data_IF_304079599447
#
_entry.id   IF_304079599447
#
_cell.length_a   1.000
_cell.length_b   1.000
_cell.length_c   1.000
_cell.angle_alpha   90.00
_cell.angle_beta   90.00
_cell.angle_gamma   90.00
#
_symmetry.space_group_name_H-M   'P 1'
#
loop_
_entity.id
_entity.type
_entity.pdbx_description
1 polymer ?
#
# COMPACT_ATOMS: atom_id res chain seq x y z
N UNK A 1 7.90 33.16 19.57
CA UNK A 1 7.40 31.79 19.47
C UNK A 1 7.71 30.84 18.87
N UNK A 2 8.95 29.98 18.92
CA UNK A 2 8.94 28.87 18.13
C UNK A 2 7.40 27.39 18.45
N UNK A 3 7.48 27.52 16.79
CA UNK A 3 6.47 26.38 16.90
C UNK A 3 7.41 25.16 16.86
N UNK A 4 7.66 24.45 17.61
CA UNK A 4 8.11 22.83 17.78
C UNK A 4 7.01 21.57 17.19
N UNK A 5 6.97 21.53 15.42
CA UNK A 5 5.96 20.88 15.21
C UNK A 5 6.44 19.08 15.63
N UNK A 6 5.81 18.82 16.42
CA UNK A 6 6.31 17.47 17.14
C UNK A 6 5.61 16.48 15.98
N UNK A 7 6.59 15.98 14.85
CA UNK A 7 6.57 14.93 13.88
C UNK A 7 5.83 13.60 14.56
N UNK A 8 4.38 13.03 14.51
CA UNK A 8 4.46 12.25 14.84
C UNK A 8 5.15 10.89 14.48
N UNK A 9 5.15 9.86 14.82
CA UNK A 9 6.26 8.65 14.77
C UNK A 9 5.47 8.37 13.99
N UNK A 10 6.83 8.03 12.41
CA UNK A 10 5.90 7.07 11.39
C UNK A 10 5.93 5.59 11.82
N UNK A 11 4.29 5.11 11.24
CA UNK A 11 3.79 4.00 12.09
C UNK A 11 5.09 2.64 11.26
N UNK A 12 5.46 2.04 12.51
CA UNK A 12 6.00 0.80 11.32
C UNK A 12 6.00 -0.03 10.57
N UNK A 13 6.72 -0.16 9.32
CA UNK A 13 5.77 -0.76 7.96
C UNK A 13 5.27 -1.64 8.65
N UNK A 14 3.60 -2.23 8.11
CA UNK A 14 3.21 -3.94 7.96
C UNK A 14 3.85 -5.02 7.24
N UNK A 15 3.98 -5.81 7.94
CA UNK A 15 5.38 -7.23 7.95
C UNK A 15 4.80 -7.80 6.61
N UNK A 16 3.44 -7.39 6.20
CA UNK A 16 3.26 -8.39 4.86
C UNK A 16 3.69 -7.62 3.52
N UNK A 17 4.65 -5.96 3.58
CA UNK A 17 4.97 -4.98 2.94
C UNK A 17 6.30 -5.40 2.27
N UNK A 18 6.97 -5.99 2.95
CA UNK A 18 8.48 -6.59 2.70
C UNK A 18 7.58 -7.87 1.79
N UNK A 19 7.06 -8.68 2.27
CA UNK A 19 6.36 -10.02 1.49
C UNK A 19 6.45 -9.95 0.06
N UNK A 20 5.52 -8.82 -0.13
CA UNK A 20 4.86 -8.35 -1.63
C UNK A 20 5.74 -7.84 -2.31
N UNK A 21 6.88 -7.23 -1.60
CA UNK A 21 7.91 -6.28 -2.44
C UNK A 21 8.53 -7.99 -3.02
N UNK A 22 9.15 -8.91 -2.23
CA UNK A 22 10.25 -9.79 -2.36
C UNK A 22 8.94 -10.64 -3.93
N UNK A 23 7.94 -10.59 -3.44
CA UNK A 23 6.90 -11.70 -4.94
C UNK A 23 7.18 -10.82 -6.00
N UNK A 24 6.99 -8.90 -5.92
CA UNK A 24 7.55 -8.68 -7.21
C UNK A 24 8.66 -8.64 -7.87
N UNK A 25 10.19 -8.61 -6.84
CA UNK A 25 11.17 -8.92 -6.86
C UNK A 25 11.42 -10.35 -8.01
N UNK A 26 10.72 -11.67 -7.83
CA UNK A 26 10.48 -12.59 -7.86
C UNK A 26 9.64 -12.53 -9.23
N UNK A 27 8.68 -12.03 -9.66
CA UNK A 27 8.32 -12.00 -10.50
C UNK A 27 8.51 -11.04 -11.87
N UNK A 28 9.37 -10.10 -11.61
CA UNK A 28 9.88 -8.88 -12.52
C UNK A 28 11.11 -9.87 -13.15
N UNK A 29 11.71 -10.98 -12.00
CA UNK A 29 12.67 -11.45 -12.75
C UNK A 29 12.40 -12.87 -13.39
N UNK A 30 11.38 -13.47 -13.29
CA UNK A 30 10.70 -14.39 -14.21
C UNK A 30 10.07 -13.97 -15.23
N UNK A 31 10.03 -12.43 -15.78
CA UNK A 31 9.49 -12.11 -16.91
C UNK A 31 8.10 -11.71 -16.83
N UNK A 32 7.15 -11.50 -15.79
CA UNK A 32 6.36 -11.55 -15.22
C UNK A 32 5.30 -10.26 -15.30
N UNK A 33 5.81 -9.10 -16.00
CA UNK A 33 5.49 -7.60 -15.39
C UNK A 33 4.26 -7.51 -15.03
N UNK A 34 2.95 -7.93 -15.74
CA UNK A 34 1.71 -7.48 -14.94
C UNK A 34 1.89 -8.31 -13.57
N UNK A 35 2.38 -9.17 -13.07
CA UNK A 35 2.14 -9.54 -11.50
C UNK A 35 3.24 -9.04 -10.89
N UNK A 36 4.14 -8.52 -10.92
CA UNK A 36 5.21 -7.51 -10.44
C UNK A 36 4.78 -6.06 -10.21
N UNK A 37 3.58 -5.60 -10.99
CA UNK A 37 2.96 -4.56 -10.84
C UNK A 37 2.01 -4.54 -9.56
N UNK A 38 1.53 -5.60 -9.79
CA UNK A 38 0.26 -6.11 -8.83
C UNK A 38 0.85 -5.94 -7.55
N UNK A 39 1.85 -6.96 -7.44
CA UNK A 39 2.49 -6.64 -5.89
C UNK A 39 3.08 -5.72 -5.39
N UNK A 40 3.74 -4.81 -6.57
CA UNK A 40 3.88 -3.94 -6.03
C UNK A 40 2.29 -2.62 -5.39
N UNK A 41 1.61 -3.15 -6.41
CA UNK A 41 0.31 -1.37 -6.13
C UNK A 41 -0.03 -2.50 -4.76
N UNK A 42 0.20 -3.56 -4.44
CA UNK A 42 -0.54 -4.18 -3.11
C UNK A 42 -0.15 -4.11 -1.78
N UNK A 43 1.70 -3.55 -1.83
CA UNK A 43 2.34 -3.62 -0.71
C UNK A 43 1.93 -1.79 -0.76
N UNK A 44 1.89 -0.67 -1.57
CA UNK A 44 1.62 0.50 -1.89
C UNK A 44 0.20 0.53 -1.48
N UNK A 45 -0.93 -0.08 -1.01
CA UNK A 45 -2.50 -0.05 -0.68
C UNK A 45 -2.28 -0.19 0.64
N UNK A 46 -1.17 -0.95 1.22
CA UNK A 46 -1.22 -1.42 2.70
C UNK A 46 -0.50 -0.31 3.16
N UNK A 47 0.32 0.22 2.68
CA UNK A 47 1.41 1.79 3.40
C UNK A 47 0.14 2.77 3.07
N UNK A 48 -0.57 2.96 2.35
CA UNK A 48 -1.35 4.06 2.38
C UNK A 48 -2.16 4.06 3.34
N UNK A 49 -3.13 2.69 3.58
CA UNK A 49 -4.04 2.21 4.81
C UNK A 49 -3.30 2.78 6.12
N UNK A 50 -2.02 2.21 6.28
CA UNK A 50 -1.05 2.13 7.41
C UNK A 50 -0.98 3.56 7.94
N UNK A 51 -0.44 4.87 6.54
CA UNK A 51 -0.36 6.09 6.77
C UNK A 51 -1.72 7.26 6.86
N UNK A 52 -2.62 6.56 6.25
CA UNK A 52 -3.77 7.06 6.09
C UNK A 52 -4.93 6.74 7.12
N UNK A 53 -5.08 5.78 7.68
CA UNK A 53 -6.29 4.99 8.38
C UNK A 53 -7.12 4.60 7.15
N UNK A 54 -6.95 4.87 5.51
CA UNK A 54 -8.02 4.37 4.86
C UNK A 54 -7.85 3.74 3.78
N UNK A 55 -8.17 2.31 3.62
CA UNK A 55 -8.29 1.14 2.91
C UNK A 55 -8.32 1.24 1.48
N UNK A 56 -7.22 1.38 0.37
CA UNK A 56 -7.97 1.07 -0.91
C UNK A 56 -7.57 0.22 -1.75
N UNK A 57 -8.24 -0.15 -3.17
CA UNK A 57 -7.88 -1.15 -3.60
C UNK A 57 -6.86 -1.11 -4.39
N UNK A 58 -5.54 -2.24 -4.11
CA UNK A 58 -4.51 -2.05 -4.70
C UNK A 58 -4.30 -1.60 -6.38
N UNK A 59 -5.74 -2.31 -6.86
CA UNK A 59 -6.15 -2.41 -8.51
C UNK A 59 -6.28 -1.19 -8.94
N UNK A 60 -6.33 -0.29 -8.21
CA UNK A 60 -7.26 1.18 -9.14
C UNK A 60 -7.07 2.35 -8.09
N UNK A 61 -6.30 2.30 -6.30
CA UNK A 61 -6.12 3.31 -6.06
C UNK A 61 -7.49 3.76 -4.92
N UNK A 62 -8.94 3.47 -5.44
CA UNK A 62 -10.07 4.23 -4.56
C UNK A 62 -9.93 3.34 -3.52
N UNK A 63 -10.65 4.43 -2.26
CA UNK A 63 -10.90 4.28 -0.92
C UNK A 63 -11.83 3.28 -1.11
N UNK A 64 -12.18 2.10 0.00
CA UNK A 64 -13.05 1.25 0.01
C UNK A 64 -14.04 2.28 1.51
N UNK A 65 -15.51 2.38 0.59
CA UNK A 65 -16.46 2.62 1.30
C UNK A 65 -17.05 4.08 0.69
N UNK A 66 -16.45 4.60 -0.41
CA UNK A 66 -17.02 5.85 -1.32
C UNK A 66 -18.03 4.83 -2.35
N UNK A 67 -18.68 3.92 -1.98
CA UNK A 67 -19.80 3.51 -3.03
C UNK A 67 -20.64 2.32 -2.34
N UNK A 68 -21.75 2.33 -2.78
CA UNK A 68 -22.16 1.25 -2.41
C UNK A 68 -21.78 -0.02 -3.46
N UNK A 69 -21.43 -0.89 -2.79
CA UNK A 69 -21.09 -1.75 -3.03
C UNK A 69 -22.66 -2.46 -3.16
N UNK A 70 -23.20 -2.25 -4.54
CA UNK A 70 -24.67 -3.28 -4.87
C UNK A 70 -24.47 -4.19 -4.62
N UNK A 71 -24.93 -5.47 -3.88
CA UNK A 71 -25.03 -6.19 -3.95
C UNK A 71 -26.05 -7.44 -5.08
#
# INVERSE_FOLDING_TARGET
MQIEIELAPKPVPHPAIAGWLQAADEAERAGLTFAANTYRSTACSIELEQETGVPVCACCGKTFGRGVLHQ
#
